data_IF_305670597233
#
_entry.id   IF_305670597233
#
_cell.length_a   1.000
_cell.length_b   1.000
_cell.length_c   1.000
_cell.angle_alpha   90.00
_cell.angle_beta   90.00
_cell.angle_gamma   90.00
#
_symmetry.space_group_name_H-M   'P 1'
#
loop_
_entity.id
_entity.type
_entity.pdbx_description
1 polymer ?
#
# COMPACT_ATOMS: atom_id res chain seq x y z
N UNK A 1 -3.43 -13.12 -18.08
CA UNK A 1 -2.97 -12.12 -17.60
C UNK A 1 -2.00 -11.86 -18.77
N UNK A 2 -0.36 -12.00 -18.84
CA UNK A 2 0.25 -11.66 -19.78
C UNK A 2 0.29 -11.48 -20.97
N UNK A 3 -0.60 -11.75 -21.85
CA UNK A 3 -1.28 -11.79 -23.01
C UNK A 3 -2.23 -10.09 -22.97
N UNK A 4 -2.94 -9.65 -22.13
CA UNK A 4 -3.61 -8.67 -21.92
C UNK A 4 -2.63 -7.44 -21.27
N UNK A 5 -1.84 -8.11 -20.20
CA UNK A 5 -0.85 -6.96 -20.01
C UNK A 5 0.46 -6.13 -21.45
N UNK A 6 0.50 -7.43 -22.52
CA UNK A 6 1.00 -6.66 -23.38
C UNK A 6 0.14 -5.81 -24.19
N UNK A 7 -1.08 -6.18 -24.57
CA UNK A 7 -2.02 -5.84 -25.41
C UNK A 7 -2.46 -3.98 -24.31
N UNK A 8 -2.71 -4.15 -23.17
CA UNK A 8 -2.70 -3.48 -22.63
C UNK A 8 -1.51 -1.69 -22.72
N UNK A 9 -0.46 -2.56 -22.69
CA UNK A 9 0.76 -1.45 -23.46
C UNK A 9 0.52 -0.97 -24.91
N UNK A 10 0.08 -1.82 -25.47
CA UNK A 10 0.26 -1.55 -27.07
C UNK A 10 -1.29 -1.41 -27.07
N UNK A 11 -1.56 0.22 -27.37
CA UNK A 11 -3.18 0.89 -27.53
C UNK A 11 -3.49 0.67 -29.22
N UNK A 12 -3.76 -0.60 -29.90
CA UNK A 12 -4.66 -0.66 -31.39
C UNK A 12 -5.23 -0.30 -31.75
N UNK A 13 -6.68 0.72 -31.78
CA UNK A 13 -7.86 0.71 -32.16
C UNK A 13 -8.29 -0.72 -32.86
N UNK A 14 -9.41 -1.21 -32.67
CA UNK A 14 -10.29 -2.24 -33.55
C UNK A 14 -10.40 -1.82 -34.56
N UNK A 15 -9.79 -2.59 -35.62
CA UNK A 15 -10.09 -2.76 -37.13
C UNK A 15 -11.35 -2.64 -38.12
N UNK A 16 -12.59 -3.35 -37.05
CA UNK A 16 -13.81 -3.36 -38.02
C UNK A 16 -14.28 -4.13 -36.66
N UNK A 17 -15.96 -4.39 -37.08
CA UNK A 17 -16.91 -5.64 -36.00
C UNK A 17 -16.53 -6.87 -35.92
N UNK A 18 -15.82 -7.89 -36.30
CA UNK A 18 -15.38 -9.13 -36.18
C UNK A 18 -14.24 -8.62 -35.13
N UNK A 19 -13.57 -7.72 -35.47
CA UNK A 19 -12.37 -7.46 -34.06
C UNK A 19 -13.18 -7.11 -33.01
N UNK A 20 -13.88 -6.55 -32.77
CA UNK A 20 -14.61 -5.89 -32.04
C UNK A 20 -15.49 -6.77 -31.18
N UNK A 21 -15.83 -7.79 -31.63
CA UNK A 21 -16.77 -9.55 -31.08
C UNK A 21 -15.39 -10.00 -30.73
N UNK A 22 -14.46 -10.21 -31.27
CA UNK A 22 -12.87 -10.66 -30.68
C UNK A 22 -12.80 -10.28 -29.23
N UNK A 23 -12.39 -8.72 -29.58
CA UNK A 23 -12.44 -8.23 -28.14
C UNK A 23 -13.45 -7.70 -27.40
N UNK A 24 -14.34 -8.43 -27.58
CA UNK A 24 -15.40 -8.54 -26.17
C UNK A 24 -14.92 -9.05 -25.34
N UNK A 25 -14.31 -10.29 -25.05
CA UNK A 25 -13.92 -10.52 -23.53
C UNK A 25 -12.53 -9.62 -23.20
N UNK A 26 -12.19 -8.99 -24.03
CA UNK A 26 -10.81 -8.04 -23.19
C UNK A 26 -11.35 -6.59 -23.05
N UNK A 27 -12.69 -5.73 -23.92
CA UNK A 27 -13.67 -5.29 -23.37
C UNK A 27 -14.22 -5.15 -21.74
N UNK A 28 -14.67 -6.95 -21.66
CA UNK A 28 -15.36 -6.86 -20.24
C UNK A 28 -14.15 -7.17 -19.26
N UNK A 29 -13.13 -7.31 -19.33
CA UNK A 29 -11.72 -7.20 -18.78
C UNK A 29 -11.76 -5.57 -17.94
N UNK A 30 -11.78 -5.08 -19.02
CA UNK A 30 -11.64 -3.44 -19.11
C UNK A 30 -12.24 -2.64 -18.13
N UNK A 31 -13.54 -3.50 -18.06
CA UNK A 31 -14.36 -2.65 -17.26
C UNK A 31 -14.88 -3.02 -15.73
N UNK A 32 -13.86 -4.12 -15.47
CA UNK A 32 -13.26 -4.81 -14.31
C UNK A 32 -12.08 -3.37 -13.72
N UNK A 33 -11.41 -3.03 -14.52
CA UNK A 33 -10.39 -2.47 -13.93
C UNK A 33 -10.64 -1.16 -13.30
N UNK A 34 -11.49 -0.32 -13.21
CA UNK A 34 -12.01 0.88 -12.43
C UNK A 34 -12.30 0.57 -10.73
N UNK A 35 -11.74 0.70 -10.14
CA UNK A 35 -12.02 0.70 -8.47
C UNK A 35 -13.54 1.04 -8.01
N UNK A 36 -14.61 0.07 -7.32
CA UNK A 36 -15.76 0.57 -7.26
C UNK A 36 -15.25 1.59 -5.75
N UNK A 37 -15.77 2.57 -5.78
CA UNK A 37 -16.10 3.28 -4.12
C UNK A 37 -16.97 3.10 -3.61
N UNK A 38 -17.25 3.01 -2.31
CA UNK A 38 -17.75 2.45 -1.29
C UNK A 38 -17.79 3.75 -0.16
N UNK A 39 -19.05 4.20 0.23
CA UNK A 39 -19.98 4.87 1.05
C UNK A 39 -19.31 4.47 2.78
N UNK A 40 -19.11 3.12 3.20
CA UNK A 40 -19.00 2.84 4.30
C UNK A 40 -18.21 1.67 4.02
N UNK A 41 -17.13 0.74 4.80
CA UNK A 41 -16.42 -0.22 4.78
C UNK A 41 -16.55 -1.15 5.97
N UNK A 42 -16.43 -2.22 6.28
CA UNK A 42 -15.89 -3.07 7.42
C UNK A 42 -14.23 -2.10 7.69
N UNK A 43 -13.81 -2.13 7.33
CA UNK A 43 -12.13 -1.65 7.72
C UNK A 43 -12.24 -0.38 8.72
N UNK A 44 -13.34 0.36 8.52
CA UNK A 44 -13.94 1.53 9.71
C UNK A 44 -14.55 1.19 10.52
N UNK A 45 -15.31 0.31 10.80
CA UNK A 45 -16.06 -0.25 12.31
C UNK A 45 -15.46 0.43 13.37
N UNK A 46 -14.31 0.41 13.69
CA UNK A 46 -13.59 0.74 14.76
C UNK A 46 -12.58 1.99 14.89
N UNK A 47 -12.78 2.75 15.27
CA UNK A 47 -11.69 3.81 14.95
C UNK A 47 -10.99 4.48 16.04
N UNK A 48 -9.69 4.61 16.34
CA UNK A 48 -8.75 4.90 17.24
C UNK A 48 -8.73 6.29 16.46
N UNK A 49 -8.52 7.46 17.23
CA UNK A 49 -8.07 8.86 16.84
C UNK A 49 -7.05 9.72 17.38
N UNK A 50 -6.08 10.10 16.85
CA UNK A 50 -4.73 10.84 17.29
C UNK A 50 -4.33 10.64 18.94
N UNK A 51 -4.87 11.14 19.94
CA UNK A 51 -4.40 11.07 21.36
C UNK A 51 -4.94 9.09 21.85
N UNK A 52 -5.61 8.56 21.10
CA UNK A 52 -5.99 7.11 21.28
C UNK A 52 -5.75 5.89 20.61
N UNK A 53 -4.54 6.58 19.53
CA UNK A 53 -3.70 5.52 18.87
C UNK A 53 -2.72 4.86 19.72
N UNK A 54 -2.69 3.73 19.70
CA UNK A 54 -1.84 2.59 20.31
C UNK A 54 -1.57 1.59 19.14
N UNK A 55 0.12 1.44 18.45
CA UNK A 55 0.28 0.34 17.85
C UNK A 55 0.22 -1.09 18.76
N UNK A 56 0.43 -0.97 20.03
CA UNK A 56 0.55 -2.00 21.17
C UNK A 56 -0.45 -2.61 21.14
N UNK A 57 -1.53 -1.88 20.76
CA UNK A 57 -2.92 -2.99 20.26
C UNK A 57 -2.68 -4.25 19.15
N UNK A 58 -1.89 -3.70 18.36
CA UNK A 58 -1.65 -5.19 17.10
C UNK A 58 -0.54 -5.95 17.83
N UNK A 59 -0.92 -7.28 17.33
CA UNK A 59 0.40 -8.41 17.85
C UNK A 59 1.33 -7.68 16.80
N UNK A 60 2.14 -6.98 16.77
CA UNK A 60 3.36 -6.99 15.55
C UNK A 60 4.43 -7.55 16.21
N UNK A 61 5.22 -8.45 15.00
CA UNK A 61 6.29 -9.45 15.20
C UNK A 61 7.36 -8.86 15.73
N UNK A 62 8.11 -9.38 16.69
CA UNK A 62 9.39 -9.15 16.46
C UNK A 62 9.93 -10.72 15.94
N UNK A 63 10.50 -10.52 14.55
CA UNK A 63 11.33 -11.45 13.68
C UNK A 63 12.31 -12.60 13.88
N UNK A 64 13.26 -11.78 14.74
CA UNK A 64 14.58 -12.55 14.95
C UNK A 64 15.11 -12.00 16.07
N UNK A 65 15.56 -12.49 17.03
CA UNK A 65 16.80 -11.70 18.03
C UNK A 65 17.39 -10.89 18.76
N UNK A 66 17.72 -10.54 16.80
CA UNK A 66 18.65 -9.52 17.26
C UNK A 66 17.98 -8.56 16.52
N UNK A 67 16.95 -8.41 16.15
CA UNK A 67 16.06 -7.63 15.48
C UNK A 67 15.90 -6.44 16.82
N UNK A 68 15.79 -4.89 16.01
CA UNK A 68 15.97 -3.37 16.87
C UNK A 68 14.58 -3.33 17.73
N UNK A 69 13.47 -3.89 17.06
CA UNK A 69 12.01 -3.52 17.53
C UNK A 69 11.31 -4.56 16.82
N UNK A 70 10.13 -4.64 16.87
CA UNK A 70 9.13 -4.81 16.34
C UNK A 70 8.72 -4.30 14.75
N UNK A 71 8.48 -5.03 13.56
CA UNK A 71 8.35 -5.01 12.28
C UNK A 71 6.53 -5.19 11.74
N UNK A 72 6.40 -4.35 11.38
CA UNK A 72 5.05 -4.31 10.46
C UNK A 72 5.85 -4.78 9.05
N UNK A 73 5.44 -5.91 7.94
CA UNK A 73 5.97 -6.62 6.89
C UNK A 73 4.86 -6.74 5.96
N UNK A 74 3.45 -7.05 5.68
CA UNK A 74 2.67 -6.86 5.33
C UNK A 74 1.91 -5.83 5.21
N UNK A 75 2.05 -4.41 5.08
CA UNK A 75 1.07 -3.49 4.90
C UNK A 75 1.51 -3.19 3.70
N UNK A 76 0.01 -2.67 3.01
CA UNK A 76 0.21 -1.97 1.15
C UNK A 76 0.03 -0.54 1.98
N UNK A 77 1.40 0.14 1.34
CA UNK A 77 1.25 1.51 1.61
C UNK A 77 0.69 2.28 0.79
N UNK A 78 0.04 3.08 0.78
CA UNK A 78 -1.18 3.82 -0.31
C UNK A 78 -0.42 5.17 -0.15
N UNK A 79 -0.38 5.94 -1.09
CA UNK A 79 0.00 7.10 -1.68
C UNK A 79 -0.07 7.54 -2.92
N UNK A 80 -0.36 9.10 -2.56
CA UNK A 80 -0.36 9.53 -3.94
C UNK A 80 0.68 10.91 -4.53
N UNK A 81 1.51 10.90 -5.56
CA UNK A 81 1.96 11.86 -5.96
C UNK A 81 1.09 13.23 -5.88
N UNK A 82 1.79 14.51 -6.27
CA UNK A 82 0.42 15.17 -6.17
C UNK A 82 0.39 15.97 -7.91
N UNK A 83 1.07 15.85 -8.91
CA UNK A 83 0.45 15.42 -10.29
C UNK A 83 -0.19 14.50 -10.55
N UNK A 84 -0.64 13.59 -9.89
CA UNK A 84 -0.98 11.96 -10.49
C UNK A 84 -2.33 11.64 -9.72
N UNK A 85 -3.65 11.86 -10.62
CA UNK A 85 -4.50 11.41 -10.22
C UNK A 85 -4.59 9.74 -9.94
N UNK A 86 -3.86 8.86 -10.12
CA UNK A 86 -3.36 7.77 -9.99
C UNK A 86 -2.74 7.66 -8.20
N UNK A 87 -2.88 6.81 -7.39
CA UNK A 87 -2.32 5.87 -6.60
C UNK A 87 -1.48 4.87 -6.97
N UNK A 88 -0.28 4.89 -5.98
CA UNK A 88 0.55 3.53 -5.58
C UNK A 88 0.33 2.78 -4.55
N UNK A 89 0.57 1.77 -5.00
CA UNK A 89 0.50 0.71 -3.50
C UNK A 89 2.03 -0.21 -3.52
N UNK A 90 2.15 0.30 -2.16
CA UNK A 90 3.52 -0.92 -1.78
C UNK A 90 3.94 -1.46 -0.77
N UNK A 91 4.63 -2.36 -0.59
CA UNK A 91 4.84 -3.21 0.79
C UNK A 91 6.57 -2.40 0.85
N UNK A 92 6.33 -1.86 2.03
CA UNK A 92 7.33 -0.91 2.66
C UNK A 92 7.33 -1.62 3.96
N UNK A 93 8.66 -2.48 4.74
CA UNK A 93 8.66 -2.74 6.21
C UNK A 93 8.71 -1.47 6.63
N UNK A 94 8.29 -1.79 8.01
CA UNK A 94 7.68 -0.59 9.07
C UNK A 94 8.35 -0.93 10.56
N UNK A 95 9.10 0.02 10.95
CA UNK A 95 9.62 -0.28 12.31
C UNK A 95 9.13 0.47 12.81
N UNK A 96 8.78 -0.10 14.29
CA UNK A 96 8.08 0.92 15.14
C UNK A 96 8.83 1.48 16.39
N UNK A 97 8.56 2.37 16.75
CA UNK A 97 9.24 3.94 17.63
C UNK A 97 8.63 3.74 18.63
N UNK A 98 7.49 3.47 18.32
CA UNK A 98 6.15 4.02 19.52
C UNK A 98 4.65 4.16 19.59
N UNK A 99 3.77 4.27 20.30
CA UNK A 99 2.46 3.95 20.60
C UNK A 99 1.72 4.31 19.18
N UNK A 100 2.35 5.78 18.01
CA UNK A 100 2.08 6.10 17.11
C UNK A 100 2.81 6.23 15.71
N UNK A 101 4.36 6.14 16.25
CA UNK A 101 5.29 6.04 15.29
C UNK A 101 5.92 4.96 14.59
N UNK A 102 6.00 4.90 13.18
CA UNK A 102 6.64 3.86 12.27
C UNK A 102 7.71 4.65 11.94
N UNK A 103 8.79 3.80 11.18
CA UNK A 103 9.63 4.09 9.90
C UNK A 103 9.15 3.73 9.02
N UNK A 104 9.44 4.49 7.71
CA UNK A 104 8.70 4.24 6.11
C UNK A 104 9.83 3.89 5.71
N UNK A 105 10.71 2.28 5.50
CA UNK A 105 12.04 1.67 4.78
C UNK A 105 11.36 1.62 3.22
N UNK A 106 10.77 2.49 2.60
CA UNK A 106 11.69 2.76 1.21
C UNK A 106 12.56 2.71 0.15
N UNK A 107 12.81 2.20 -0.41
CA UNK A 107 14.03 2.47 -1.31
C UNK A 107 13.54 3.34 -2.03
N UNK A 108 14.53 4.62 -2.69
CA UNK A 108 14.51 6.02 -3.20
C UNK A 108 13.78 5.48 -4.58
N UNK A 109 13.81 4.67 -5.26
CA UNK A 109 13.36 4.57 -6.77
C UNK A 109 12.28 3.99 -6.92
N UNK A 110 11.32 3.36 -5.47
CA UNK A 110 10.10 3.26 -5.19
C UNK A 110 8.97 4.24 -5.70
N UNK A 111 7.85 3.74 -6.20
CA UNK A 111 6.75 4.79 -6.53
C UNK A 111 6.42 5.62 -4.97
N UNK A 112 6.37 4.81 -3.67
CA UNK A 112 5.46 5.70 -2.64
C UNK A 112 7.48 7.14 -2.18
N UNK A 113 8.44 6.61 -2.32
CA UNK A 113 9.26 7.55 -2.25
C UNK A 113 9.56 8.49 -3.09
N UNK A 114 8.94 7.96 -4.48
CA UNK A 114 8.84 8.92 -5.57
C UNK A 114 7.59 10.13 -5.38
N UNK A 115 6.64 9.57 -4.74
CA UNK A 115 5.19 10.48 -4.59
C UNK A 115 5.59 11.45 -3.31
N UNK A 116 6.67 10.67 -2.48
CA UNK A 116 7.22 11.72 -1.32
C UNK A 116 7.86 13.16 -1.79
N UNK A 117 9.00 12.65 -2.55
CA UNK A 117 9.87 13.53 -3.17
C UNK A 117 9.19 14.45 -3.86
N UNK A 118 8.37 13.98 -4.85
CA UNK A 118 7.88 14.87 -5.44
C UNK A 118 6.85 16.22 -4.84
N UNK A 119 6.15 15.52 -3.76
CA UNK A 119 5.38 15.73 -2.86
C UNK A 119 6.30 17.26 -1.76
N UNK A 120 7.58 16.96 -1.30
CA UNK A 120 8.55 17.67 -1.30
C UNK A 120 8.95 19.13 -1.79
N UNK A 121 9.26 18.76 -3.31
CA UNK A 121 9.48 19.57 -4.06
C UNK A 121 8.09 20.54 -4.17
N UNK A 122 7.00 19.94 -4.00
CA UNK A 122 6.00 21.12 -4.47
C UNK A 122 5.23 21.63 -3.25
N UNK A 123 5.52 21.29 -2.62
CA UNK A 123 4.61 21.65 -0.94
C UNK A 123 5.82 21.27 0.09
N UNK A 124 6.86 22.36 -0.20
CA UNK A 124 7.86 22.46 1.00
C UNK A 124 7.52 22.59 2.39
N UNK A 125 7.96 21.64 3.41
CA UNK A 125 7.67 21.67 5.06
C UNK A 125 6.19 20.80 5.14
N UNK A 126 5.52 20.57 4.35
CA UNK A 126 4.06 20.23 3.94
C UNK A 126 3.97 18.82 4.50
N UNK A 127 3.00 18.56 5.44
CA UNK A 127 2.88 16.56 5.92
C UNK A 127 2.92 16.04 4.27
N UNK A 128 3.55 15.12 4.07
CA UNK A 128 3.21 13.97 3.22
C UNK A 128 1.85 12.57 3.71
N UNK A 129 0.49 13.22 3.04
CA UNK A 129 -0.51 12.04 3.62
C UNK A 129 -0.28 10.61 2.81
N UNK A 130 -0.58 9.50 3.72
CA UNK A 130 -0.58 8.38 3.53
C UNK A 130 -1.08 7.39 4.27
N UNK A 131 -1.65 6.05 4.01
CA UNK A 131 -2.34 5.04 4.41
C UNK A 131 -1.31 3.62 4.22
N UNK A 132 -1.78 3.12 5.39
CA UNK A 132 -1.53 1.55 5.57
C UNK A 132 -2.13 0.77 5.51
N UNK A 133 -2.94 -0.36 4.56
CA UNK A 133 -3.61 -1.13 4.65
C UNK A 133 -3.07 -2.47 5.41
N UNK A 134 -3.54 -3.45 5.72
CA UNK A 134 -3.07 -4.90 6.37
C UNK A 134 -4.29 -5.44 6.27
N UNK A 135 -3.99 -6.85 5.93
CA UNK A 135 -5.07 -7.53 5.88
C UNK A 135 -6.03 -7.72 4.27
N UNK A 136 -5.46 -6.73 3.31
CA UNK A 136 -6.11 -6.66 1.84
C UNK A 136 -7.11 -8.06 1.75
N UNK A 137 -7.45 -7.91 0.89
CA UNK A 137 -7.93 -8.66 -0.57
C UNK A 137 -6.54 -9.73 -1.00
N UNK A 138 -6.78 -10.94 -1.56
CA UNK A 138 -5.83 -11.76 -1.88
C UNK A 138 -4.73 -10.86 -3.29
N UNK A 139 -5.67 -10.73 -4.29
CA UNK A 139 -5.75 -10.00 -5.32
C UNK A 139 -4.99 -8.62 -5.22
N UNK A 140 -5.56 -7.74 -4.30
CA UNK A 140 -4.85 -6.39 -4.04
C UNK A 140 -3.11 -7.06 -3.58
N UNK A 141 -3.20 -7.76 -2.61
CA UNK A 141 -1.73 -7.89 -1.87
C UNK A 141 -0.64 -8.72 -3.07
N UNK A 142 -1.42 -9.44 -4.14
CA UNK A 142 -0.60 -9.90 -5.48
C UNK A 142 -0.51 -8.81 -6.25
N UNK A 143 -1.13 -7.85 -6.33
CA UNK A 143 -0.99 -6.79 -7.35
C UNK A 143 -0.19 -5.61 -6.81
N UNK A 144 0.25 -5.00 -5.61
CA UNK A 144 0.88 -4.65 -5.11
C UNK A 144 2.50 -4.70 -5.10
N UNK A 145 2.56 -6.06 -5.34
CA UNK A 145 4.10 -6.98 -5.54
C UNK A 145 4.62 -7.14 -6.91
N UNK A 146 3.27 -7.09 -7.81
CA UNK A 146 3.72 -7.22 -8.96
C UNK A 146 4.04 -6.17 -10.14
N UNK A 147 5.24 -6.04 -10.73
CA UNK A 147 5.49 -5.21 -11.28
C UNK A 147 4.60 -4.83 -12.58
N UNK A 148 4.00 -3.57 -12.18
CA UNK A 148 2.85 -3.02 -13.28
C UNK A 148 3.22 -1.71 -14.04
N UNK A 149 2.89 -1.56 -15.15
CA UNK A 149 3.08 -0.52 -15.79
C UNK A 149 2.61 0.87 -15.23
N UNK A 150 3.40 1.75 -15.47
CA UNK A 150 3.02 3.40 -14.74
C UNK A 150 1.56 3.82 -14.85
N UNK A 151 1.45 3.30 -16.59
CA UNK A 151 -0.43 3.53 -17.27
C UNK A 151 -1.34 2.87 -16.23
N UNK A 152 -1.24 1.53 -15.00
CA UNK A 152 -2.13 1.06 -14.74
C UNK A 152 -1.97 1.38 -13.40
N UNK A 153 -2.59 1.14 -12.68
CA UNK A 153 -2.92 1.59 -11.12
C UNK A 153 -2.50 0.10 -10.42
N UNK A 154 -2.43 -0.19 -9.02
CA UNK A 154 -2.09 -1.50 -8.89
C UNK A 154 -3.68 -2.36 -8.68
N UNK A 155 -4.42 -1.44 -7.75
CA UNK A 155 -5.95 -1.58 -7.79
C UNK A 155 -6.90 -2.00 -9.35
N UNK A 156 -6.67 -1.39 -10.67
CA UNK A 156 -7.03 -1.81 -11.51
C UNK A 156 -6.34 -3.35 -11.83
N UNK A 157 -5.11 -3.77 -12.04
CA UNK A 157 -4.38 -4.82 -11.95
C UNK A 157 -4.66 -5.75 -11.34
N UNK A 158 -5.48 -5.51 -9.37
CA UNK A 158 -5.80 -6.77 -8.93
C UNK A 158 -7.46 -6.57 -8.83
N UNK A 159 -7.94 -5.75 -10.03
CA UNK A 159 -9.20 -6.03 -10.26
C UNK A 159 -8.91 -6.95 -11.65
N UNK A 160 -8.30 -6.98 -12.27
CA UNK A 160 -7.77 -7.98 -13.44
C UNK A 160 -7.60 -9.44 -12.98
N UNK A 161 -7.22 -9.56 -12.35
CA UNK A 161 -6.49 -10.76 -11.61
C UNK A 161 -8.15 -11.57 -11.23
N UNK A 162 -8.35 -10.64 -10.20
CA UNK A 162 -9.98 -10.83 -9.12
C UNK A 162 -11.06 -11.31 -10.44
N UNK A 163 -11.16 -10.84 -11.58
CA UNK A 163 -12.31 -10.71 -12.34
C UNK A 163 -13.18 -9.86 -11.98
N UNK A 164 -13.42 -9.18 -11.21
CA UNK A 164 -14.71 -8.06 -10.48
C UNK A 164 -13.64 -7.19 -10.26
N UNK A 165 -14.76 -5.63 -9.80
CA UNK A 165 -13.89 -4.76 -9.63
C UNK A 165 -13.48 -4.78 -8.06
N UNK A 166 -12.09 -3.99 -7.28
CA UNK A 166 -11.77 -3.45 -6.37
C UNK A 166 -12.35 -2.90 -5.98
N UNK A 167 -13.21 -2.89 -4.43
CA UNK A 167 -13.82 -2.20 -3.71
C UNK A 167 -12.84 -1.77 -2.58
N UNK A 168 -13.21 -0.05 -3.19
CA UNK A 168 -12.34 0.55 -1.65
C UNK A 168 -13.06 1.65 -1.22
N UNK A 169 -12.69 2.28 -0.07
CA UNK A 169 -13.24 3.10 0.31
C UNK A 169 -12.01 4.18 0.66
N UNK A 170 -12.85 5.61 0.69
CA UNK A 170 -12.09 6.61 1.04
C UNK A 170 -11.49 6.64 2.35
N UNK A 171 -9.91 7.35 2.99
CA UNK A 171 -9.36 7.41 4.23
C UNK A 171 -10.57 8.59 5.25
N UNK A 172 -10.61 8.09 6.45
CA UNK A 172 -10.63 8.83 7.10
C UNK A 172 -10.53 10.40 7.19
N UNK A 173 -9.01 10.70 7.22
CA UNK A 173 -8.03 11.74 7.45
C UNK A 173 -7.84 12.40 6.12
N UNK A 174 -7.71 11.65 4.81
CA UNK A 174 -7.01 12.07 3.64
C UNK A 174 -8.23 11.91 2.46
N UNK A 175 -7.88 11.95 1.23
CA UNK A 175 -8.36 12.03 0.03
C UNK A 175 -7.60 10.31 -0.68
N UNK A 176 -7.15 9.73 0.22
CA UNK A 176 -6.59 8.05 -0.05
C UNK A 176 -7.69 7.45 -0.06
N UNK A 177 -7.48 6.35 -1.01
CA UNK A 177 -8.22 5.06 -0.86
C UNK A 177 -7.85 4.13 -0.89
N UNK A 178 -8.03 3.45 0.12
CA UNK A 178 -7.53 1.94 0.80
C UNK A 178 -8.65 0.75 0.63
N UNK A 179 -7.95 -0.67 0.51
CA UNK A 179 -9.45 -1.73 0.31
C UNK A 179 -10.17 -1.46 1.48
N UNK A 180 -11.58 -1.15 0.61
CA UNK A 180 -12.46 -1.80 1.94
C UNK A 180 -12.89 -2.83 2.64
N UNK A 181 -12.46 -3.74 2.23
CA UNK A 181 -12.42 -5.37 3.07
C UNK A 181 -10.89 -5.43 3.85
N UNK A 182 -9.70 -4.12 3.83
CA UNK A 182 -8.72 -4.12 4.66
C UNK A 182 -9.25 -4.88 6.24
N UNK A 183 -8.67 -5.39 6.86
CA UNK A 183 -8.77 -6.15 8.55
C UNK A 183 -8.29 -4.77 9.29
N UNK A 184 -6.96 -4.16 9.14
CA UNK A 184 -6.96 -2.86 9.58
C UNK A 184 -6.38 -1.88 8.74
N UNK A 185 -6.39 -0.31 9.15
CA UNK A 185 -5.93 0.94 8.15
C UNK A 185 -5.26 1.48 9.25
N UNK A 186 -3.92 2.06 8.88
CA UNK A 186 -3.32 3.26 9.44
C UNK A 186 -3.17 4.07 8.80
N UNK A 187 -3.83 5.26 9.09
CA UNK A 187 -3.82 6.82 8.28
C UNK A 187 -2.63 7.57 9.04
N UNK A 188 -2.37 8.46 8.58
CA UNK A 188 -1.60 10.06 8.70
C UNK A 188 -0.46 10.24 8.10
N UNK A 189 0.90 10.46 8.12
CA UNK A 189 1.51 11.61 7.31
C UNK A 189 3.01 11.40 7.97
N UNK A 190 3.66 11.44 6.62
CA UNK A 190 5.14 12.05 6.97
C UNK A 190 5.76 13.05 7.16
N UNK A 191 6.43 13.97 7.99
CA UNK A 191 7.09 14.97 8.28
C UNK A 191 8.63 14.73 7.50
N UNK A 192 8.70 15.82 6.58
CA UNK A 192 9.53 15.96 5.72
C UNK A 192 11.26 16.19 6.35
N UNK A 193 10.73 16.37 7.57
CA UNK A 193 11.94 17.08 8.41
C UNK A 193 12.19 15.92 9.19
N UNK A 194 11.00 14.93 9.63
CA UNK A 194 11.50 13.71 10.42
C UNK A 194 11.67 12.51 10.10
N UNK A 195 13.02 12.13 10.27
CA UNK A 195 13.48 10.66 9.84
C UNK A 195 14.14 9.74 11.54
N UNK A 196 14.03 8.53 11.56
CA UNK A 196 15.23 7.68 12.34
C UNK A 196 15.72 6.85 11.71
N UNK A 197 16.87 6.36 12.59
CA UNK A 197 17.43 5.03 12.41
C UNK A 197 16.91 3.54 12.45
N UNK A 198 16.74 3.30 11.18
CA UNK A 198 16.01 1.43 10.88
C UNK A 198 17.40 0.75 11.03
N UNK A 199 16.61 -0.28 11.37
CA UNK A 199 17.45 -1.32 12.16
C UNK A 199 18.70 -1.77 12.77
N UNK A 200 18.96 -2.57 12.97
CA UNK A 200 19.31 -3.65 12.04
C UNK A 200 17.76 -5.08 12.32
N UNK A 201 18.38 -5.41 10.75
CA UNK A 201 16.83 -6.22 10.82
C UNK A 201 17.84 -7.52 9.63
N UNK A 202 17.10 -8.95 10.05
CA UNK A 202 17.27 -9.78 9.39
C UNK A 202 16.60 -9.66 7.89
N UNK A 203 17.14 -10.11 7.12
CA UNK A 203 16.30 -10.23 6.03
C UNK A 203 16.56 -11.84 4.72
N UNK A 204 16.25 -11.60 3.51
CA UNK A 204 16.60 -12.56 2.74
C UNK A 204 17.71 -13.25 2.20
N UNK A 205 19.15 -12.53 2.85
CA UNK A 205 20.38 -13.03 2.49
C UNK A 205 20.56 -14.02 3.54
N UNK A 206 20.24 -13.84 4.65
CA UNK A 206 20.30 -14.96 5.47
C UNK A 206 20.93 -14.04 7.06
N UNK A 207 21.84 -12.89 6.92
CA UNK A 207 22.05 -11.91 7.56
C UNK A 207 21.62 -10.96 8.11
N UNK A 208 22.20 -9.87 8.79
CA UNK A 208 21.35 -8.37 9.18
C UNK A 208 21.72 -7.15 8.98
N UNK A 209 20.89 -6.43 8.10
CA UNK A 209 21.35 -5.30 7.31
C UNK A 209 21.69 -4.16 8.13
N UNK A 210 22.77 -3.37 7.73
CA UNK A 210 23.05 -2.36 8.01
C UNK A 210 22.08 -1.24 8.47
N UNK A 211 22.23 -0.47 9.09
CA UNK A 211 21.02 0.62 9.74
C UNK A 211 21.56 1.63 8.09
N UNK A 212 20.33 2.47 8.48
CA UNK A 212 20.37 4.29 7.73
C UNK A 212 19.17 4.36 8.01
N UNK A 213 19.01 5.94 7.84
CA UNK A 213 18.06 6.90 8.02
C UNK A 213 16.74 6.46 7.07
N UNK A 214 16.07 7.08 7.80
CA UNK A 214 14.18 6.37 6.76
C UNK A 214 13.46 7.97 7.46
N UNK A 215 12.41 8.02 6.68
CA UNK A 215 11.40 9.33 7.00
C UNK A 215 10.58 8.05 7.97
N UNK A 216 10.37 8.95 8.71
CA UNK A 216 9.16 8.87 10.02
C UNK A 216 7.61 8.66 9.77
N UNK A 217 6.66 7.92 9.50
CA UNK A 217 5.30 7.60 9.79
C UNK A 217 4.52 7.67 11.17
N UNK A 218 3.76 9.18 11.27
CA UNK A 218 3.00 9.66 11.96
C UNK A 218 1.88 8.86 11.92
N UNK A 219 1.30 7.65 12.72
CA UNK A 219 -0.13 7.47 12.71
C UNK A 219 -1.34 8.31 13.19
N UNK A 220 -1.84 8.74 12.65
CA UNK A 220 -3.18 9.82 13.48
C UNK A 220 -4.07 8.58 13.36
N UNK A 221 -4.22 8.10 12.88
CA UNK A 221 -6.15 6.95 12.81
C UNK A 221 -5.48 6.03 12.53
N UNK A 222 -6.23 4.87 13.51
CA UNK A 222 -5.86 3.15 13.24
C UNK A 222 -7.49 3.27 13.46
N UNK A 223 -7.92 2.49 11.99
CA UNK A 223 -9.01 1.70 11.97
C UNK A 223 -9.17 0.00 11.00
N UNK A 224 -10.42 -0.33 12.26
CA UNK A 224 -9.87 -1.77 12.00
C UNK A 224 -11.75 -2.84 11.98
N UNK A 225 -11.62 -3.62 11.52
CA UNK A 225 -13.64 -4.73 11.59
C UNK A 225 -13.33 -5.01 12.83
N UNK A 226 -14.33 -5.10 13.41
CA UNK A 226 -14.40 -5.84 14.74
C UNK A 226 -13.62 -6.90 15.10
N UNK A 227 -13.75 -7.61 14.48
CA UNK A 227 -12.82 -9.05 15.03
C UNK A 227 -11.24 -8.85 14.05
N UNK A 228 -10.71 -8.03 13.72
CA UNK A 228 -9.72 -7.87 13.06
C UNK A 228 -8.48 -8.93 13.08
N UNK A 229 -7.83 -9.47 11.70
CA UNK A 229 -6.88 -10.58 11.69
C UNK A 229 -5.90 -9.62 11.36
N UNK A 230 -4.38 -9.54 12.19
CA UNK A 230 -3.60 -9.77 11.64
C UNK A 230 -2.51 -10.02 10.64
N UNK A 231 -2.61 -9.66 9.37
CA UNK A 231 -1.80 -10.66 8.80
C UNK A 231 -0.25 -9.65 8.87
N UNK A 232 0.41 -10.46 8.65
CA UNK A 232 2.18 -10.72 8.86
C UNK A 232 3.20 -11.59 8.47
N UNK A 233 4.21 -11.60 7.87
CA UNK A 233 5.14 -12.67 7.69
C UNK A 233 6.46 -12.13 8.41
N UNK A 234 7.70 -13.07 7.77
CA UNK A 234 8.89 -12.74 8.21
C UNK A 234 10.01 -12.62 6.99
N UNK A 235 10.72 -12.11 7.37
CA UNK A 235 11.71 -12.35 5.71
C UNK A 235 13.08 -13.12 6.95
N UNK A 236 13.95 -13.97 6.12
CA UNK A 236 15.11 -14.52 6.50
C UNK A 236 15.69 -15.57 5.79
N UNK A 237 16.97 -15.99 6.08
CA UNK A 237 17.74 -17.33 4.90
C UNK A 237 16.36 -18.10 4.34
N UNK A 238 16.26 -18.25 2.74
CA UNK A 238 15.27 -18.42 2.50
C UNK A 238 14.92 -20.43 2.76
N UNK A 239 13.85 -20.98 2.23
CA UNK A 239 12.38 -20.49 1.39
C UNK A 239 11.73 -19.81 2.66
#
# INVERSE_FOLDING_TARGET
VGKLLAYLKEREPPRGFRDAWDKLPVLRQVLNMAPRLRSSAPCQEIVSESGDVDLGCLPIQWCWPGDVAPLITWGLTVTRGPHKARQNLGIYRQQVLGPNKLIMRWLAHRGGALDFREHCLQHPGQPFPLAVALGADPATILAAVTPVPDSLSEYQFAGLLRGSKTEVVKCLGSDLQVPASAEIVLEGFIDPQETALEGPYGDHTGYYNEQARFPVFTVERLSMRQQPIYHSTYTGKPP
#
